data_IF_890507459941
#
_entry.id   IF_890507459941
#
_cell.length_a   1.000
_cell.length_b   1.000
_cell.length_c   1.000
_cell.angle_alpha   90.00
_cell.angle_beta   90.00
_cell.angle_gamma   90.00
#
_symmetry.space_group_name_H-M   'P 1'
#
loop_
_entity.id
_entity.type
_entity.pdbx_description
1 polymer ?
#
# COMPACT_ATOMS: atom_id res chain seq x y z
N UNK A 1 -9.51 16.20 -19.98
CA UNK A 1 -9.93 15.63 -19.08
C UNK A 1 -10.84 15.10 -19.08
N UNK A 2 -11.41 13.51 -19.87
CA UNK A 2 -12.61 12.94 -19.42
C UNK A 2 -12.40 11.93 -18.55
N UNK A 3 -11.48 11.53 -17.52
CA UNK A 3 -11.46 10.61 -16.59
C UNK A 3 -11.70 10.93 -15.48
N UNK A 4 -11.40 12.19 -14.71
CA UNK A 4 -11.83 13.14 -13.55
C UNK A 4 -13.21 13.45 -13.74
N UNK A 5 -13.88 13.54 -14.74
CA UNK A 5 -15.43 13.64 -15.33
C UNK A 5 -16.15 12.15 -14.93
N UNK A 6 -15.47 11.11 -15.00
CA UNK A 6 -16.08 9.84 -14.73
C UNK A 6 -16.48 9.84 -13.25
N UNK A 7 -16.24 10.24 -12.00
CA UNK A 7 -15.85 10.40 -10.87
C UNK A 7 -16.67 11.29 -10.12
N UNK A 8 -16.63 11.64 -8.98
CA UNK A 8 -17.25 12.51 -8.42
C UNK A 8 -16.03 13.41 -7.83
N UNK A 9 -15.63 14.53 -7.73
CA UNK A 9 -14.92 15.60 -7.61
C UNK A 9 -15.63 16.45 -6.64
N UNK A 10 -14.16 16.34 -5.56
CA UNK A 10 -14.37 17.13 -4.39
C UNK A 10 -14.40 18.94 -5.06
N UNK A 11 -15.35 19.53 -4.29
CA UNK A 11 -15.47 20.91 -4.65
C UNK A 11 -15.00 21.65 -3.89
N UNK A 12 -13.74 22.91 -3.63
CA UNK A 12 -13.63 23.33 -2.09
C UNK A 12 -14.63 24.65 -2.00
N UNK A 13 -15.44 24.78 -2.96
CA UNK A 13 -16.30 26.37 -2.67
C UNK A 13 -17.40 25.48 -1.75
N UNK A 14 -18.00 24.10 -1.89
CA UNK A 14 -18.68 23.77 -0.55
C UNK A 14 -18.25 23.55 0.36
N UNK A 15 -17.41 23.45 1.25
CA UNK A 15 -17.10 23.41 2.22
C UNK A 15 -16.54 24.29 3.04
N UNK A 16 -16.87 24.26 4.00
CA UNK A 16 -16.51 25.63 4.74
C UNK A 16 -15.33 25.46 5.81
N UNK A 17 -14.44 24.33 5.91
CA UNK A 17 -13.44 24.03 6.21
C UNK A 17 -12.40 23.93 5.42
N UNK A 18 -12.70 23.99 3.90
CA UNK A 18 -10.97 23.86 3.35
C UNK A 18 -10.57 24.95 3.24
N UNK A 19 -9.21 24.98 3.19
CA UNK A 19 -8.01 25.57 3.27
C UNK A 19 -6.92 25.12 2.00
N UNK A 20 -6.61 26.69 1.16
CA UNK A 20 -5.80 26.42 0.79
C UNK A 20 -4.12 26.17 1.22
N UNK A 21 -3.10 25.36 1.14
CA UNK A 21 -1.62 25.55 2.20
C UNK A 21 -1.27 27.13 1.43
N UNK A 22 -0.24 27.43 2.46
CA UNK A 22 0.38 29.26 1.96
C UNK A 22 1.61 28.14 0.98
N UNK A 23 2.11 28.21 -0.14
CA UNK A 23 3.01 28.97 -1.45
C UNK A 23 3.07 27.01 -1.49
N UNK A 24 1.58 26.54 -1.82
CA UNK A 24 1.39 25.13 -2.13
C UNK A 24 2.59 24.75 -3.12
N UNK A 25 3.34 23.67 -3.24
CA UNK A 25 4.11 22.84 -4.37
C UNK A 25 3.03 21.99 -4.60
N UNK A 26 3.08 22.53 -6.34
CA UNK A 26 2.58 20.90 -6.75
C UNK A 26 3.08 19.74 -6.61
N UNK A 27 2.22 18.81 -6.45
CA UNK A 27 2.33 17.01 -5.97
C UNK A 27 2.70 16.57 -7.55
N UNK A 28 3.62 16.18 -8.12
CA UNK A 28 3.63 15.44 -8.95
C UNK A 28 3.96 13.72 -8.56
N UNK A 29 3.49 12.82 -8.96
CA UNK A 29 3.24 11.34 -8.62
C UNK A 29 2.81 10.89 -9.88
N UNK A 30 3.82 9.86 -10.32
CA UNK A 30 4.11 8.37 -11.50
C UNK A 30 3.49 7.06 -10.59
N UNK A 31 2.70 6.67 -11.31
CA UNK A 31 2.20 5.25 -11.30
C UNK A 31 1.78 4.67 -12.59
N UNK A 32 3.35 3.49 -12.01
CA UNK A 32 3.69 2.63 -13.73
C UNK A 32 3.54 3.47 -14.74
N UNK A 33 3.02 3.54 -15.56
CA UNK A 33 2.97 4.45 -16.89
C UNK A 33 2.04 5.45 -16.96
N UNK A 34 1.41 5.58 -15.99
CA UNK A 34 0.70 6.91 -15.59
C UNK A 34 1.25 8.02 -14.98
N UNK A 35 0.89 9.04 -14.86
CA UNK A 35 1.19 10.18 -13.83
C UNK A 35 0.17 11.12 -13.31
N UNK A 36 0.29 11.78 -12.25
CA UNK A 36 -0.90 13.05 -11.79
C UNK A 36 0.01 14.00 -11.64
N UNK A 37 -0.59 14.91 -11.60
CA UNK A 37 -0.21 16.47 -10.68
C UNK A 37 -1.45 16.67 -9.69
N UNK A 38 -1.24 17.30 -8.99
CA UNK A 38 -2.28 17.68 -7.86
C UNK A 38 -1.73 19.24 -7.17
N UNK A 39 -2.92 19.83 -6.62
CA UNK A 39 -2.31 21.04 -6.06
C UNK A 39 -2.82 20.61 -4.19
N UNK A 40 -1.54 20.94 -3.44
CA UNK A 40 -1.98 20.53 -2.16
C UNK A 40 -3.09 21.22 -0.99
N UNK A 41 -3.62 20.66 -0.53
CA UNK A 41 -4.67 21.92 0.22
C UNK A 41 -5.09 21.05 1.98
N UNK A 42 -5.48 21.61 2.59
CA UNK A 42 -6.24 20.95 3.77
C UNK A 42 -7.66 21.38 4.04
N UNK A 43 -8.35 20.23 4.71
CA UNK A 43 -9.38 20.08 4.85
C UNK A 43 -9.86 19.35 6.36
N UNK A 44 -11.09 19.50 6.44
CA UNK A 44 -11.37 18.04 8.06
C UNK A 44 -11.73 17.00 6.72
N UNK A 45 -11.39 15.45 6.60
CA UNK A 45 -11.83 14.62 6.68
C UNK A 45 -12.30 13.86 7.17
N UNK A 46 -13.68 13.28 7.13
CA UNK A 46 -14.86 12.48 7.86
C UNK A 46 -14.27 10.97 7.58
N UNK A 47 -13.57 9.85 8.60
CA UNK A 47 -13.43 8.64 8.52
C UNK A 47 -14.35 7.83 9.56
N UNK A 48 -15.74 6.83 8.96
CA UNK A 48 -15.98 6.98 10.27
C UNK A 48 -17.04 7.83 10.84
N UNK A 49 -16.67 7.37 12.35
CA UNK A 49 -17.15 8.41 13.10
C UNK A 49 -16.04 9.59 13.43
N UNK A 50 -14.87 9.34 13.14
CA UNK A 50 -13.59 10.53 13.45
C UNK A 50 -13.35 11.50 12.12
N UNK A 51 -13.56 12.67 12.88
CA UNK A 51 -13.48 14.40 11.79
C UNK A 51 -11.89 14.42 12.25
N UNK A 52 -10.80 15.02 11.52
CA UNK A 52 -9.89 15.63 11.88
C UNK A 52 -9.19 16.41 10.21
N UNK A 53 -8.50 16.92 11.10
CA UNK A 53 -8.23 17.83 9.54
C UNK A 53 -6.75 17.13 8.97
N UNK A 54 -6.45 16.92 7.27
CA UNK A 54 -5.86 16.10 6.84
C UNK A 54 -5.04 17.18 5.66
N UNK A 55 -4.82 16.93 5.39
CA UNK A 55 -2.86 17.41 4.27
C UNK A 55 -3.63 16.42 3.09
N UNK A 56 -3.88 17.12 1.92
CA UNK A 56 -3.78 16.03 0.69
C UNK A 56 -3.86 17.19 -0.68
N UNK A 57 -3.54 15.56 -1.61
CA UNK A 57 -3.85 16.99 -2.74
C UNK A 57 -4.95 16.56 -3.79
N UNK A 58 -5.35 17.82 -4.21
CA UNK A 58 -6.47 17.92 -5.50
C UNK A 58 -6.26 17.49 -6.62
N UNK A 59 -6.34 16.63 -7.63
CA UNK A 59 -5.90 16.18 -8.65
C UNK A 59 -6.37 17.40 -10.14
N UNK A 60 -5.39 18.31 -10.42
CA UNK A 60 -5.43 18.53 -10.98
C UNK A 60 -4.91 18.22 -12.97
N UNK A 61 -4.47 17.26 -12.85
CA UNK A 61 -3.81 16.73 -14.04
C UNK A 61 -3.90 15.41 -13.90
N UNK A 62 -4.10 14.34 -14.81
CA UNK A 62 -3.79 12.74 -14.86
C UNK A 62 -3.90 12.35 -16.20
N UNK A 63 -2.45 11.91 -16.62
CA UNK A 63 -1.90 11.35 -17.93
C UNK A 63 -3.23 10.27 -18.41
N UNK A 64 -3.23 10.43 -20.19
CA UNK A 64 -4.00 9.75 -20.67
C UNK A 64 -3.59 8.19 -20.83
N UNK A 65 -2.82 7.66 -20.62
CA UNK A 65 -2.65 6.21 -20.22
C UNK A 65 -2.13 5.67 -18.77
N UNK A 66 -3.30 5.62 -17.67
CA UNK A 66 -3.32 5.52 -16.18
C UNK A 66 -4.26 4.42 -16.27
N UNK A 67 -3.82 3.94 -14.67
CA UNK A 67 -4.77 3.04 -13.77
C UNK A 67 -5.80 3.43 -13.89
N UNK A 68 -6.41 4.53 -14.16
CA UNK A 68 -7.67 5.84 -13.09
C UNK A 68 -8.69 5.44 -14.10
N UNK A 69 -8.62 5.43 -15.62
CA UNK A 69 -9.34 4.81 -16.73
C UNK A 69 -9.85 3.40 -16.69
N UNK A 70 -9.03 2.86 -15.80
CA UNK A 70 -9.71 0.77 -15.88
C UNK A 70 -10.34 0.91 -14.69
N UNK A 71 -10.17 1.73 -13.36
CA UNK A 71 -10.41 1.75 -12.18
C UNK A 71 -11.51 2.71 -11.99
N UNK A 72 -12.79 2.33 -11.30
CA UNK A 72 -13.57 3.43 -11.04
C UNK A 72 -13.39 4.20 -9.63
N UNK A 73 -12.20 4.40 -9.07
CA UNK A 73 -12.13 5.00 -8.16
C UNK A 73 -12.00 6.71 -7.87
N UNK A 74 -12.22 7.18 -7.13
CA UNK A 74 -12.13 8.86 -6.72
C UNK A 74 -10.90 8.95 -6.18
N UNK A 75 -10.29 8.27 -5.48
CA UNK A 75 -8.84 9.00 -5.25
C UNK A 75 -7.74 8.03 -4.46
N UNK A 76 -7.05 8.06 -3.59
CA UNK A 76 -5.97 6.88 -3.20
C UNK A 76 -5.85 7.57 -1.93
N UNK A 77 -5.70 6.66 -0.61
CA UNK A 77 -5.88 6.83 0.68
C UNK A 77 -4.59 6.31 0.86
N UNK A 78 -3.45 7.02 0.79
CA UNK A 78 -2.18 6.53 1.24
C UNK A 78 -1.80 6.44 2.89
N UNK A 79 -1.46 4.90 3.22
CA UNK A 79 -1.39 4.62 4.64
C UNK A 79 0.03 4.17 4.90
N UNK A 80 0.85 5.06 4.22
CA UNK A 80 2.76 5.21 4.50
C UNK A 80 2.55 5.87 5.49
N UNK A 81 3.87 5.73 5.98
CA UNK A 81 4.58 6.72 6.88
C UNK A 81 4.62 8.24 6.40
N UNK A 82 4.84 9.08 7.39
CA UNK A 82 4.47 10.66 6.56
C UNK A 82 5.97 11.22 5.74
N UNK A 83 6.72 10.16 6.22
CA UNK A 83 8.32 10.13 5.34
C UNK A 83 8.29 10.07 3.48
N UNK A 84 7.46 9.63 3.21
CA UNK A 84 7.11 8.93 1.86
C UNK A 84 6.18 10.57 1.33
N UNK A 85 5.59 11.15 2.29
CA UNK A 85 4.60 12.10 1.69
C UNK A 85 5.09 12.91 0.86
N UNK A 86 4.49 13.59 -0.41
CA UNK A 86 5.13 14.86 -1.18
C UNK A 86 4.03 15.86 -0.64
N UNK A 87 3.83 15.89 0.36
CA UNK A 87 2.68 17.10 1.50
C UNK A 87 3.01 16.67 2.94
N UNK A 88 3.62 17.95 2.99
CA UNK A 88 3.91 18.05 4.45
C UNK A 88 3.60 17.95 5.99
N UNK A 89 3.09 17.70 6.70
CA UNK A 89 2.36 17.20 7.82
C UNK A 89 1.80 15.84 8.39
N UNK A 90 1.00 15.89 9.15
CA UNK A 90 0.43 14.28 9.80
C UNK A 90 0.42 13.17 8.44
N UNK A 91 0.81 11.82 8.53
CA UNK A 91 -0.40 11.02 7.95
C UNK A 91 -1.40 11.05 8.12
N UNK A 92 -2.06 10.05 7.55
CA UNK A 92 -3.77 9.91 7.58
C UNK A 92 -3.65 8.95 9.11
N UNK A 93 -2.96 7.85 9.05
CA UNK A 93 -2.87 6.93 10.13
C UNK A 93 -2.28 7.61 11.58
N UNK A 94 -1.40 8.56 11.45
CA UNK A 94 -0.91 9.57 12.57
C UNK A 94 -2.08 10.40 13.10
N UNK A 95 -3.09 11.16 12.16
CA UNK A 95 -4.29 11.49 12.36
C UNK A 95 -5.04 10.44 13.43
N UNK A 96 -5.66 9.79 12.44
CA UNK A 96 -6.46 8.28 13.02
C UNK A 96 -6.03 8.01 14.91
N UNK A 97 -4.68 7.38 14.82
CA UNK A 97 -4.36 7.16 15.86
C UNK A 97 -4.87 7.67 16.99
N UNK A 98 -4.47 9.62 16.76
CA UNK A 98 -4.18 10.39 17.69
C UNK A 98 -5.76 10.90 18.33
N UNK A 99 -6.44 10.41 17.13
CA UNK A 99 -8.56 10.73 17.84
C UNK A 99 -8.70 10.39 18.96
N UNK A 100 -8.63 8.74 19.55
CA UNK A 100 -9.44 8.48 20.56
C UNK A 100 -8.30 7.45 20.74
N UNK A 101 -7.06 7.92 21.25
CA UNK A 101 -5.80 6.97 22.12
C UNK A 101 -5.68 5.43 21.88
N UNK A 102 -6.46 5.08 20.72
CA UNK A 102 -6.32 3.63 20.03
C UNK A 102 -5.10 3.13 19.89
N UNK A 103 -4.77 1.88 19.89
CA UNK A 103 -3.35 0.95 19.52
C UNK A 103 -3.17 1.61 18.12
N UNK A 104 -1.23 1.71 17.88
CA UNK A 104 -1.34 2.35 16.87
C UNK A 104 -1.08 1.16 15.67
N UNK A 105 -2.10 0.71 15.51
CA UNK A 105 -1.94 -0.63 14.54
C UNK A 105 -3.19 -0.86 13.59
N UNK A 106 -2.81 -1.54 12.28
CA UNK A 106 -4.12 -1.39 11.24
C UNK A 106 -3.80 -2.41 10.77
N UNK A 107 -5.00 -3.16 10.41
CA UNK A 107 -4.99 -4.20 9.78
C UNK A 107 -5.84 -4.30 8.12
N UNK A 108 -5.87 -5.31 7.18
CA UNK A 108 -6.68 -5.60 5.85
C UNK A 108 -7.24 -6.67 6.28
N UNK A 109 -8.30 -6.52 6.15
CA UNK A 109 -8.65 -8.32 5.87
C UNK A 109 -9.45 -8.57 4.13
N UNK A 110 -8.72 -9.22 3.80
CA UNK A 110 -9.16 -9.07 1.83
C UNK A 110 -9.51 -11.07 1.64
N UNK A 111 -10.50 -10.40 1.24
CA UNK A 111 -11.06 -11.96 0.44
C UNK A 111 -11.45 -11.96 -1.24
N UNK A 112 -12.22 -12.74 -1.61
CA UNK A 112 -12.61 -12.26 -3.15
C UNK A 112 -14.00 -12.26 -3.18
N UNK A 113 -15.05 -11.47 -2.35
CA UNK A 113 -16.08 -11.08 -2.03
C UNK A 113 -16.03 -9.63 -1.55
N UNK A 114 -15.05 -9.63 -0.66
CA UNK A 114 -14.95 -8.51 0.77
C UNK A 114 -13.68 -8.27 1.01
N UNK A 115 -14.15 -6.85 1.71
CA UNK A 115 -12.22 -6.20 2.08
C UNK A 115 -13.05 -5.46 3.30
N UNK A 116 -12.36 -5.44 4.62
CA UNK A 116 -12.08 -4.62 5.27
C UNK A 116 -10.71 -4.18 6.11
N UNK A 117 -10.87 -2.71 6.16
CA UNK A 117 -9.69 -1.82 6.83
C UNK A 117 -10.17 -1.23 7.97
N UNK A 118 -9.06 -1.96 9.35
CA UNK A 118 -9.54 -1.81 10.60
C UNK A 118 -8.35 -1.12 11.14
N UNK A 119 -8.78 -0.12 12.05
CA UNK A 119 -7.99 1.06 12.85
C UNK A 119 -8.37 -0.01 14.20
N UNK A 120 -6.83 0.13 15.00
CA UNK A 120 -6.73 -0.18 16.56
C UNK A 120 -6.57 -1.13 16.48
N UNK A 121 -6.23 -2.20 15.52
CA UNK A 121 -5.70 -3.59 15.16
C UNK A 121 -6.61 -4.47 14.62
N UNK A 122 -6.26 -5.49 15.10
CA UNK A 122 -7.05 -7.09 14.10
C UNK A 122 -8.13 -7.39 14.34
N UNK A 123 -9.26 -7.79 13.99
CA UNK A 123 -10.36 -8.38 14.63
C UNK A 123 -10.17 -9.96 14.75
N UNK A 124 -10.43 -10.67 15.45
CA UNK A 124 -9.79 -12.24 15.77
C UNK A 124 -10.91 -12.91 15.05
N UNK A 125 -12.31 -11.97 14.37
CA UNK A 125 -13.08 -13.01 14.03
C UNK A 125 -12.72 -12.94 12.22
N UNK A 126 -11.78 -12.11 12.13
CA UNK A 126 -10.98 -12.49 10.42
C UNK A 126 -9.38 -13.19 10.42
N UNK A 127 -9.43 -13.72 11.14
CA UNK A 127 -8.11 -14.42 11.31
C UNK A 127 -8.04 -16.09 12.16
N UNK A 128 -7.06 -16.62 11.90
CA UNK A 128 -6.99 -17.91 12.85
C UNK A 128 -5.89 -18.01 13.24
N UNK A 129 -5.25 -18.51 14.91
CA UNK A 129 -4.00 -18.88 15.23
C UNK A 129 -3.14 -17.14 15.63
N UNK A 130 -1.93 -17.49 16.03
CA UNK A 130 -1.47 -16.15 15.87
C UNK A 130 -0.64 -15.25 15.27
N UNK A 131 -1.16 -14.00 15.11
CA UNK A 131 -0.31 -12.84 14.31
C UNK A 131 0.80 -12.71 15.31
N UNK A 132 1.51 -12.89 13.57
CA UNK A 132 3.01 -12.55 13.54
C UNK A 132 3.89 -11.13 13.22
N UNK A 133 4.26 -10.90 13.92
CA UNK A 133 4.67 -8.93 14.22
C UNK A 133 6.12 -9.15 13.65
N UNK A 134 6.61 -8.00 11.99
CA UNK A 134 8.07 -7.72 12.03
C UNK A 134 8.17 -6.66 12.04
N UNK A 135 9.33 -6.06 12.91
CA UNK A 135 10.00 -4.93 13.17
C UNK A 135 10.04 -3.74 11.54
N UNK A 136 9.73 -3.13 11.27
CA UNK A 136 10.04 -2.11 10.10
C UNK A 136 11.56 -1.91 10.10
N UNK A 137 11.98 -1.69 9.05
CA UNK A 137 12.96 -1.38 8.55
C UNK A 137 13.63 -0.28 8.25
N UNK A 138 12.42 0.21 7.61
CA UNK A 138 12.86 1.97 7.56
C UNK A 138 11.39 2.70 7.52
N UNK A 139 11.27 3.50 8.06
CA UNK A 139 9.69 4.43 8.42
C UNK A 139 10.10 5.09 6.96
N UNK A 140 9.93 4.53 5.71
CA UNK A 140 9.37 5.24 5.00
C UNK A 140 8.18 4.29 3.65
N UNK A 141 8.52 2.78 4.10
CA UNK A 141 7.71 2.04 3.57
C UNK A 141 6.82 1.03 4.89
N UNK A 142 6.18 0.08 4.58
CA UNK A 142 5.82 -1.12 5.44
C UNK A 142 6.88 -2.05 4.60
N UNK A 143 8.12 -1.88 5.40
CA UNK A 143 9.49 -2.67 4.66
C UNK A 143 9.64 -3.82 6.10
N UNK A 144 10.22 -4.79 5.77
CA UNK A 144 10.69 -5.96 6.62
C UNK A 144 11.75 -6.70 6.21
N UNK A 145 12.55 -7.43 6.86
CA UNK A 145 13.60 -8.04 6.70
C UNK A 145 12.87 -9.39 5.86
N UNK A 146 14.07 -9.62 4.75
CA UNK A 146 13.58 -11.27 4.65
C UNK A 146 14.88 -12.12 3.92
N UNK A 147 14.79 -12.96 4.76
CA UNK A 147 16.07 -14.27 4.87
C UNK A 147 15.39 -14.80 3.63
N UNK A 148 14.42 -15.19 3.23
CA UNK A 148 14.68 -16.41 2.13
C UNK A 148 13.03 -16.15 1.24
N UNK A 149 12.97 -16.55 -0.13
CA UNK A 149 11.92 -17.07 -0.50
C UNK A 149 12.58 -18.05 -1.03
N UNK A 150 11.50 -19.55 -1.20
CA UNK A 150 11.95 -21.35 -1.15
C UNK A 150 10.69 -21.17 -2.83
N UNK A 151 10.95 -21.84 -3.31
CA UNK A 151 10.13 -22.74 -4.42
C UNK A 151 10.51 -24.15 -4.16
N UNK A 152 9.37 -25.41 -3.56
CA UNK A 152 9.93 -26.35 -2.35
C UNK A 152 10.71 -26.49 -1.90
N UNK A 153 12.68 -27.04 -2.07
CA UNK A 153 13.32 -27.15 -1.55
C UNK A 153 14.33 -25.90 -1.91
N UNK A 154 14.35 -25.50 -2.94
CA UNK A 154 15.29 -24.43 -3.79
C UNK A 154 14.88 -22.97 -3.36
N UNK A 155 16.10 -22.77 -2.83
CA UNK A 155 16.46 -21.01 -2.11
C UNK A 155 16.04 -20.28 -3.63
N UNK A 156 15.27 -19.13 -3.71
CA UNK A 156 14.82 -18.69 -4.74
C UNK A 156 16.12 -17.01 -4.67
N UNK A 157 16.02 -16.42 -3.41
CA UNK A 157 16.59 -15.23 -3.66
C UNK A 157 17.28 -15.13 -1.49
N UNK A 158 17.82 -13.82 -1.80
CA UNK A 158 17.82 -13.45 -0.52
C UNK A 158 19.32 -14.42 -0.01
N UNK A 159 20.50 -13.86 -0.69
CA UNK A 159 21.60 -14.38 -0.32
C UNK A 159 22.72 -12.88 0.39
N UNK A 160 22.17 -11.90 0.19
CA UNK A 160 22.24 -10.43 0.60
C UNK A 160 21.61 -10.22 1.59
N UNK A 161 21.25 -8.94 1.66
CA UNK A 161 20.39 -8.40 2.75
C UNK A 161 19.19 -8.05 1.60
N UNK A 162 18.29 -8.58 1.68
CA UNK A 162 16.68 -8.58 1.37
C UNK A 162 15.51 -8.34 1.84
N UNK A 163 14.36 -7.54 1.38
CA UNK A 163 13.56 -6.65 1.96
C UNK A 163 11.97 -7.08 1.14
N UNK A 164 10.62 -7.27 2.27
CA UNK A 164 9.68 -7.06 1.73
C UNK A 164 8.85 -6.33 2.09
N UNK A 165 8.11 -5.24 0.76
CA UNK A 165 7.59 -4.32 1.00
C UNK A 165 5.48 -4.80 0.85
N UNK A 166 5.05 -4.81 1.96
CA UNK A 166 3.58 -4.77 2.19
C UNK A 166 2.90 -3.87 1.75
N UNK A 167 2.06 -3.85 0.41
CA UNK A 167 1.86 -2.54 -0.57
C UNK A 167 0.40 -3.32 -1.28
N UNK A 168 -0.77 -2.99 -0.10
CA UNK A 168 -2.52 -3.33 -0.22
C UNK A 168 -2.95 -2.19 -1.53
N UNK A 169 -1.88 -1.30 -2.80
CA UNK A 169 -2.46 -0.93 -3.42
C UNK A 169 -1.76 -1.45 -5.25
N UNK A 170 -1.14 -2.68 -4.66
CA UNK A 170 -0.70 -3.59 -5.53
C UNK A 170 -1.20 -4.84 -5.51
N UNK A 171 -1.91 -5.30 -6.77
CA UNK A 171 -2.19 -6.37 -6.81
C UNK A 171 -1.64 -7.81 -7.26
N UNK A 172 -0.64 -7.74 -7.63
CA UNK A 172 0.30 -8.66 -7.94
C UNK A 172 2.05 -8.70 -7.19
N UNK A 173 2.30 -9.73 -6.93
CA UNK A 173 3.49 -10.00 -6.25
C UNK A 173 4.65 -9.91 -7.33
N UNK A 174 5.70 -8.76 -6.90
CA UNK A 174 6.19 -8.15 -7.37
C UNK A 174 8.04 -8.60 -7.26
N UNK A 175 8.91 -8.57 -7.89
CA UNK A 175 10.20 -9.52 -7.66
C UNK A 175 11.40 -8.21 -8.40
N UNK A 176 12.71 -8.64 -8.26
CA UNK A 176 13.51 -8.07 -8.38
C UNK A 176 13.70 -9.39 -10.08
N UNK A 177 14.21 -8.13 -11.15
CA UNK A 177 14.33 -9.19 -12.42
C UNK A 177 15.56 -10.81 -12.53
N UNK A 178 16.41 -10.36 -11.88
CA UNK A 178 17.19 -11.61 -11.56
C UNK A 178 16.67 -12.90 -10.77
N UNK A 179 15.70 -12.77 -9.66
CA UNK A 179 14.94 -13.78 -9.01
C UNK A 179 13.72 -14.06 -9.69
N UNK A 180 13.06 -13.03 -10.29
CA UNK A 180 11.53 -13.25 -11.61
C UNK A 180 12.33 -14.67 -12.61
N UNK A 181 13.30 -14.26 -13.00
CA UNK A 181 14.05 -14.71 -14.27
C UNK A 181 14.38 -16.33 -13.62
N UNK A 182 15.31 -16.56 -12.82
CA UNK A 182 15.66 -17.93 -11.99
C UNK A 182 14.47 -18.78 -12.02
N UNK A 183 13.29 -17.72 -11.10
CA UNK A 183 11.83 -18.53 -10.77
C UNK A 183 11.31 -19.10 -12.02
N UNK A 184 11.27 -18.35 -13.13
CA UNK A 184 10.64 -18.39 -14.73
C UNK A 184 11.53 -19.88 -15.20
N UNK A 185 13.00 -19.95 -14.74
CA UNK A 185 13.66 -21.30 -15.24
C UNK A 185 12.98 -22.39 -14.80
N UNK A 186 12.94 -22.36 -13.40
CA UNK A 186 12.36 -23.62 -12.40
C UNK A 186 11.05 -23.66 -12.78
N UNK A 187 10.10 -22.92 -12.88
CA UNK A 187 8.61 -23.65 -13.21
C UNK A 187 8.38 -23.84 -15.03
N UNK A 188 9.21 -23.47 -15.61
CA UNK A 188 9.21 -24.09 -17.02
C UNK A 188 9.55 -25.47 -17.47
N UNK A 189 10.76 -25.89 -16.35
CA UNK A 189 11.58 -27.04 -16.10
C UNK A 189 10.33 -28.35 -15.38
N UNK A 190 9.09 -27.34 -14.62
CA UNK A 190 8.08 -28.32 -14.04
C UNK A 190 7.01 -28.33 -14.96
N UNK A 191 6.93 -27.13 -15.74
CA UNK A 191 5.21 -27.60 -16.98
C UNK A 191 5.86 -28.70 -18.27
N UNK A 192 6.58 -29.41 -18.10
CA UNK A 192 6.88 -30.61 -19.42
C UNK A 192 5.57 -31.34 -19.77
N UNK A 193 4.78 -31.77 -18.81
CA UNK A 193 3.70 -32.18 -19.23
C UNK A 193 2.14 -31.92 -18.86
N UNK A 194 1.93 -30.57 -18.95
CA UNK A 194 0.38 -29.87 -19.36
C UNK A 194 -0.21 -29.96 -18.23
N UNK A 195 0.18 -30.29 -16.91
CA UNK A 195 -0.76 -30.51 -15.45
C UNK A 195 -0.52 -29.11 -15.19
N UNK A 196 -1.82 -28.41 -14.96
CA UNK A 196 -1.63 -26.74 -14.06
C UNK A 196 -0.58 -27.35 -12.71
N UNK A 197 0.12 -26.65 -12.92
CA UNK A 197 0.80 -26.91 -11.50
C UNK A 197 0.37 -25.76 -10.61
N UNK A 198 -0.59 -26.62 -9.76
CA UNK A 198 -0.52 -25.96 -8.35
C UNK A 198 0.55 -25.29 -7.63
N UNK A 199 1.15 -24.31 -7.92
CA UNK A 199 2.25 -23.61 -7.34
C UNK A 199 1.97 -22.87 -6.03
N UNK A 200 2.25 -24.34 -5.10
CA UNK A 200 2.04 -24.02 -3.60
C UNK A 200 3.37 -22.96 -2.90
N UNK A 201 2.84 -22.00 -3.04
CA UNK A 201 4.22 -20.58 -2.61
C UNK A 201 4.06 -21.12 -0.88
N UNK A 202 5.25 -21.19 -0.61
CA UNK A 202 5.64 -21.15 0.73
C UNK A 202 6.66 -19.88 1.13
N UNK A 203 5.59 -18.86 1.11
CA UNK A 203 6.79 -17.72 2.14
C UNK A 203 7.25 -18.10 3.26
N UNK A 204 8.83 -18.82 3.24
CA UNK A 204 9.24 -18.44 4.50
C UNK A 204 9.61 -17.69 5.51
N UNK A 205 8.79 -16.74 5.89
CA UNK A 205 9.63 -15.75 6.70
C UNK A 205 10.46 -16.28 7.86
N UNK A 206 11.57 -16.70 8.01
CA UNK A 206 12.14 -17.49 8.78
C UNK A 206 12.71 -16.63 9.79
N UNK A 207 12.73 -16.80 11.04
CA UNK A 207 13.05 -15.62 12.37
C UNK A 207 13.72 -16.73 12.95
N UNK A 208 15.27 -15.84 13.48
CA UNK A 208 16.44 -16.13 14.00
C UNK A 208 15.94 -15.01 15.26
N UNK A 209 15.98 -15.68 16.22
CA UNK A 209 15.85 -14.85 17.59
C UNK A 209 17.37 -15.02 18.38
N UNK A 210 18.06 -14.27 17.98
CA UNK A 210 19.36 -13.97 18.20
C UNK A 210 19.20 -13.01 19.68
N UNK A 211 18.51 -14.32 21.15
CA UNK A 211 18.56 -13.33 22.26
C UNK A 211 20.08 -12.84 22.55
N UNK A 212 20.64 -11.48 22.88
CA UNK A 212 21.47 -10.94 22.97
C UNK A 212 21.33 -11.62 24.66
#
# INVERSE_FOLDING_TARGET
METCKLVKRFNPKLSKTFKKLLNPKKIHIKFGTGEIEGTPANDIININDMSFKQNFALVDYESDSNVFQKIKFEGIVGLGFSEMSSISGPSILENIFSYNNMEKEFAFYINDDDALLMFGGADDRFYEGDLKMFPVVREHYWEVSLDAIYLDNIKLCCNQPSYIIFDSGTSLNSFPSSEFNYFKQLIQIGCKNGNDMILTYIMVINYYYYYN
#
